data_IF_195274390703
#
_entry.id   IF_195274390703
#
_cell.length_a   1.000
_cell.length_b   1.000
_cell.length_c   1.000
_cell.angle_alpha   90.00
_cell.angle_beta   90.00
_cell.angle_gamma   90.00
#
_symmetry.space_group_name_H-M   'P 1'
#
loop_
_entity.id
_entity.type
_entity.pdbx_description
1 polymer ?
#
# COMPACT_ATOMS: atom_id res chain seq x y z
N UNK A 1 13.92 3.98 -3.47
CA UNK A 1 13.32 4.86 -2.34
C UNK A 1 14.05 4.37 -0.89
N UNK A 2 14.92 4.00 -0.82
CA UNK A 2 15.75 3.94 0.04
C UNK A 2 14.92 2.96 1.51
N UNK A 3 14.12 2.44 1.21
CA UNK A 3 13.64 1.31 2.08
C UNK A 3 13.92 -0.34 1.98
N UNK A 4 14.18 -1.16 2.90
CA UNK A 4 14.12 -2.07 3.00
C UNK A 4 13.44 -3.07 3.03
N UNK A 5 13.29 -4.06 2.03
CA UNK A 5 12.31 -5.13 2.21
C UNK A 5 12.96 -6.31 3.02
N UNK A 6 12.32 -6.69 4.04
CA UNK A 6 12.78 -7.39 5.32
C UNK A 6 12.31 -8.67 4.95
N UNK A 7 11.74 -9.03 3.83
CA UNK A 7 11.86 -10.34 3.62
C UNK A 7 12.27 -10.30 2.35
N UNK A 8 13.18 -9.57 1.97
CA UNK A 8 14.20 -9.49 0.44
C UNK A 8 15.06 -10.58 0.36
N UNK A 9 14.88 -11.67 1.84
CA UNK A 9 15.86 -13.00 1.25
C UNK A 9 15.21 -14.17 0.67
N UNK A 10 13.42 -14.07 0.18
CA UNK A 10 13.08 -14.81 -0.32
C UNK A 10 12.66 -14.70 -2.09
N UNK A 11 12.59 -16.20 -2.35
CA UNK A 11 12.34 -16.01 -4.09
C UNK A 11 11.30 -15.36 -4.25
N UNK A 12 12.14 -14.24 -5.21
CA UNK A 12 10.66 -13.22 -6.13
C UNK A 12 9.19 -14.25 -6.01
N UNK A 13 8.52 -13.14 -6.39
CA UNK A 13 6.89 -13.82 -6.26
C UNK A 13 5.90 -14.07 -5.31
N UNK A 14 5.07 -14.32 -5.40
CA UNK A 14 4.34 -14.89 -4.11
C UNK A 14 4.86 -15.96 -2.84
N UNK A 15 5.39 -15.36 -1.97
CA UNK A 15 5.75 -16.83 -1.21
C UNK A 15 5.23 -17.01 0.24
N UNK A 16 4.68 -17.96 0.84
CA UNK A 16 4.31 -18.49 1.91
C UNK A 16 5.09 -17.86 2.81
N UNK A 17 4.63 -16.92 3.91
CA UNK A 17 5.79 -16.99 5.75
C UNK A 17 4.39 -17.05 6.77
N UNK A 18 5.58 -17.51 7.64
CA UNK A 18 4.61 -18.03 8.84
C UNK A 18 4.26 -16.44 9.98
N UNK A 19 3.52 -16.30 10.42
CA UNK A 19 3.66 -14.92 11.53
C UNK A 19 4.68 -15.13 12.65
N UNK A 20 5.25 -16.35 12.41
CA UNK A 20 6.71 -16.21 13.27
C UNK A 20 7.74 -15.62 12.62
N UNK A 21 8.01 -15.74 11.10
CA UNK A 21 9.12 -15.24 9.94
C UNK A 21 8.81 -13.36 10.18
N UNK A 22 7.24 -13.10 10.37
CA UNK A 22 6.97 -11.94 10.13
C UNK A 22 7.06 -10.95 11.26
N UNK A 23 7.16 -12.01 13.15
CA UNK A 23 7.30 -11.46 14.67
C UNK A 23 9.09 -11.25 13.94
N UNK A 24 10.06 -12.23 13.73
CA UNK A 24 11.46 -12.17 13.55
C UNK A 24 11.73 -11.07 13.01
N UNK A 25 11.26 -10.53 11.47
CA UNK A 25 11.45 -9.53 10.34
C UNK A 25 10.84 -8.55 11.34
N UNK A 26 9.84 -8.25 12.25
CA UNK A 26 9.38 -7.05 13.08
C UNK A 26 9.34 -5.98 11.36
N UNK A 27 8.49 -5.98 10.53
CA UNK A 27 8.69 -4.68 9.82
C UNK A 27 7.60 -3.20 11.03
N UNK A 28 8.25 -2.25 10.32
CA UNK A 28 8.36 -0.94 10.41
C UNK A 28 6.89 -0.23 10.19
N UNK A 29 6.72 -1.11 8.62
CA UNK A 29 5.63 -0.44 7.50
C UNK A 29 4.78 -1.76 6.68
N UNK A 30 3.66 -2.24 6.89
CA UNK A 30 3.22 -2.76 6.47
C UNK A 30 2.33 -2.60 5.33
N UNK A 31 2.16 -2.78 3.64
CA UNK A 31 1.37 -2.81 2.68
C UNK A 31 1.16 -3.73 2.45
N UNK A 32 -0.47 -3.15 2.01
CA UNK A 32 -1.53 -4.77 2.04
C UNK A 32 -2.65 -4.51 0.57
N UNK A 33 -2.61 -5.65 0.27
CA UNK A 33 -4.26 -5.45 -0.60
C UNK A 33 -5.59 -5.87 -0.37
N UNK A 34 -5.26 -6.58 1.05
CA UNK A 34 -6.12 -7.47 1.72
C UNK A 34 -6.83 -6.31 2.56
N UNK A 35 -8.31 -6.00 2.10
CA UNK A 35 -8.63 -5.39 3.11
C UNK A 35 -9.38 -5.88 4.16
N UNK A 36 -9.85 -7.05 4.67
CA UNK A 36 -9.83 -7.56 5.57
C UNK A 36 -8.51 -7.36 6.82
N UNK A 37 -7.86 -7.83 6.37
CA UNK A 37 -6.57 -8.09 6.91
C UNK A 37 -5.93 -6.33 7.54
N UNK A 38 -6.25 -5.45 6.90
CA UNK A 38 -5.77 -3.72 7.25
C UNK A 38 -7.27 -3.89 8.24
N UNK A 39 -8.14 -4.03 8.46
CA UNK A 39 -9.14 -3.48 8.95
C UNK A 39 -8.73 -4.43 10.26
N UNK A 40 -8.66 -5.93 10.44
CA UNK A 40 -8.74 -6.72 11.60
C UNK A 40 -7.59 -6.88 12.17
N UNK A 41 -6.60 -6.35 11.52
CA UNK A 41 -4.62 -7.05 12.33
C UNK A 41 -4.48 -5.94 13.47
N UNK A 42 -5.37 -5.14 13.25
CA UNK A 42 -5.05 -4.10 14.40
C UNK A 42 -5.35 -4.22 16.11
N UNK A 43 -6.60 -5.21 15.73
CA UNK A 43 -7.36 -6.02 16.77
C UNK A 43 -6.88 -7.43 17.37
N UNK A 44 -6.36 -7.87 16.43
CA UNK A 44 -5.19 -9.34 16.19
C UNK A 44 -4.46 -9.72 17.22
N UNK A 45 -4.45 -10.29 18.76
CA UNK A 45 -3.33 -9.87 19.48
C UNK A 45 -2.16 -11.00 19.22
N UNK A 46 -2.28 -11.87 18.34
CA UNK A 46 -0.85 -12.51 17.86
C UNK A 46 -0.44 -11.42 16.88
N UNK A 47 -0.85 -10.34 16.33
CA UNK A 47 -0.03 -9.37 15.40
C UNK A 47 0.55 -8.15 16.31
N UNK A 48 0.18 -8.03 17.76
CA UNK A 48 0.58 -6.87 18.68
C UNK A 48 1.66 -6.82 18.78
N UNK A 49 2.59 -7.44 18.66
CA UNK A 49 3.99 -7.66 18.89
C UNK A 49 4.64 -7.18 17.47
N UNK A 50 4.42 -7.20 16.50
CA UNK A 50 4.73 -6.57 15.01
C UNK A 50 4.91 -5.01 14.97
N UNK A 51 6.10 -4.21 14.88
CA UNK A 51 6.32 -2.66 15.03
C UNK A 51 5.37 -2.07 14.29
N UNK A 52 4.59 -2.79 12.90
CA UNK A 52 4.25 -1.56 12.46
C UNK A 52 2.81 -1.29 12.46
N UNK A 53 2.20 -2.87 13.45
CA UNK A 53 0.66 -2.90 13.77
C UNK A 53 0.51 -1.86 15.47
N UNK A 54 1.91 -1.91 15.96
CA UNK A 54 1.84 -1.19 17.53
C UNK A 54 1.60 0.37 16.54
N UNK A 55 2.53 0.61 15.52
CA UNK A 55 2.62 2.28 15.57
C UNK A 55 1.49 2.46 14.10
N UNK A 56 0.65 1.69 14.24
CA UNK A 56 -0.49 1.65 13.37
C UNK A 56 -0.07 2.36 11.71
N UNK A 57 1.49 1.46 11.41
CA UNK A 57 1.48 1.57 9.74
C UNK A 57 1.68 0.74 8.79
N UNK A 58 -0.03 0.45 8.98
CA UNK A 58 -0.30 -0.82 8.12
C UNK A 58 -1.40 0.17 6.76
N UNK A 59 -0.94 0.11 5.69
CA UNK A 59 -1.07 0.87 4.45
C UNK A 59 -1.91 -0.13 3.79
N UNK A 60 -3.42 -0.21 3.09
CA UNK A 60 -4.39 -0.72 2.37
C UNK A 60 -3.86 0.05 0.97
N UNK A 61 -3.14 -0.86 -0.18
CA UNK A 61 -2.80 -0.24 -1.48
C UNK A 61 -4.13 0.16 -2.36
N UNK A 62 -4.22 1.04 -3.40
CA UNK A 62 -5.41 1.34 -4.13
C UNK A 62 -5.22 0.18 -5.01
N UNK A 63 -6.18 -0.07 -5.61
CA UNK A 63 -6.44 -0.90 -6.58
C UNK A 63 -7.37 -1.62 -7.81
N UNK A 64 -7.81 0.51 -8.03
CA UNK A 64 -8.42 0.66 -9.55
C UNK A 64 -8.38 1.26 -10.27
N UNK A 65 -8.12 1.11 -11.70
CA UNK A 65 -8.71 -0.59 -12.00
C UNK A 65 -8.11 -1.53 -11.78
N UNK A 66 -6.49 -1.08 -11.37
CA UNK A 66 -5.79 -2.37 -11.56
C UNK A 66 -4.79 -2.10 -9.85
N UNK A 67 -4.06 -3.31 -9.29
CA UNK A 67 -3.22 -2.66 -8.55
C UNK A 67 -1.98 -1.83 -8.85
N UNK A 68 -1.91 -1.01 -7.55
CA UNK A 68 -0.75 0.43 -7.64
C UNK A 68 -0.04 0.20 -7.58
N UNK A 69 1.10 -1.19 -6.53
CA UNK A 69 2.36 -1.52 -6.41
C UNK A 69 2.07 -2.87 -6.46
N UNK A 70 1.52 -3.51 -6.67
CA UNK A 70 1.37 -5.23 -6.75
C UNK A 70 0.75 -5.77 -8.02
N UNK A 71 0.01 -6.61 -7.94
CA UNK A 71 -0.57 -7.49 -9.52
C UNK A 71 -2.07 -7.32 -9.68
N UNK A 72 -2.29 -7.24 -11.03
CA UNK A 72 -1.54 -7.54 -12.04
C UNK A 72 -0.54 -6.08 -12.22
N UNK A 73 0.77 -6.18 -12.44
CA UNK A 73 1.36 -5.36 -13.06
C UNK A 73 0.89 -4.16 -14.25
N UNK A 74 1.03 -2.86 -14.11
CA UNK A 74 -0.08 -2.61 -14.86
C UNK A 74 0.79 -0.68 -15.03
N UNK A 75 0.16 0.39 -15.78
CA UNK A 75 0.62 1.64 -16.00
C UNK A 75 0.17 2.26 -14.52
N UNK A 76 -0.97 1.55 -13.35
CA UNK A 76 -0.95 2.21 -12.36
C UNK A 76 0.18 2.09 -11.67
N UNK A 77 1.09 1.64 -11.45
CA UNK A 77 2.40 1.33 -10.63
C UNK A 77 3.18 2.60 -10.99
N UNK A 78 3.09 3.58 -12.04
CA UNK A 78 3.46 4.82 -12.05
C UNK A 78 2.74 6.31 -10.91
N UNK A 79 1.24 6.07 -10.37
CA UNK A 79 0.95 6.59 -9.82
C UNK A 79 1.25 6.08 -8.29
N UNK A 80 1.66 4.65 -7.93
CA UNK A 80 1.58 3.82 -6.88
C UNK A 80 3.01 4.24 -6.48
N UNK A 81 4.31 4.72 -7.33
CA UNK A 81 4.67 5.26 -6.47
C UNK A 81 4.97 6.55 -6.15
N UNK A 82 4.25 7.33 -6.36
CA UNK A 82 3.74 8.84 -5.71
C UNK A 82 2.97 8.01 -4.56
N UNK A 83 1.88 7.24 -4.46
CA UNK A 83 0.97 6.69 -3.03
C UNK A 83 2.36 6.06 -2.24
N UNK A 84 3.14 5.03 -2.48
CA UNK A 84 4.10 3.99 -2.05
C UNK A 84 4.81 5.26 -1.17
N UNK A 85 5.52 6.24 -1.77
CA UNK A 85 6.37 7.16 -1.36
C UNK A 85 5.71 8.27 -0.12
N UNK A 86 4.48 8.25 -0.27
CA UNK A 86 3.61 8.93 1.15
C UNK A 86 3.74 8.14 1.45
N UNK A 87 3.66 6.83 1.61
CA UNK A 87 3.14 6.25 2.62
C UNK A 87 4.07 5.87 3.36
N UNK A 88 5.26 5.13 2.89
CA UNK A 88 6.62 5.28 3.54
C UNK A 88 7.27 6.28 4.35
N UNK A 89 7.28 7.71 4.14
CA UNK A 89 8.24 8.99 3.90
C UNK A 89 7.23 9.98 3.66
N UNK A 90 6.07 10.58 4.89
CA UNK A 90 4.90 11.15 4.38
C UNK A 90 5.18 12.61 4.29
N UNK A 91 6.74 13.36 5.00
CA UNK A 91 7.30 13.90 5.08
C UNK A 91 8.01 14.53 3.95
N UNK A 92 8.94 13.70 3.25
CA UNK A 92 9.54 13.85 1.91
C UNK A 92 8.31 13.94 0.93
N UNK A 93 7.02 13.29 1.20
CA UNK A 93 6.00 13.76 -0.23
C UNK A 93 4.95 14.23 0.17
N UNK A 94 5.07 15.41 0.84
CA UNK A 94 3.53 16.26 1.27
C UNK A 94 2.79 16.94 0.55
N UNK A 95 2.97 16.07 -0.57
CA UNK A 95 1.71 16.88 -1.85
C UNK A 95 0.05 15.60 -1.63
N UNK A 96 -0.52 16.42 -1.68
CA UNK A 96 -2.01 16.12 -2.18
C UNK A 96 -2.22 15.12 -3.27
N UNK A 97 -2.14 13.67 -2.95
CA UNK A 97 -2.51 12.48 -4.02
C UNK A 97 -3.58 12.50 -5.00
N UNK A 98 -4.52 13.69 -4.74
CA UNK A 98 -5.92 13.75 -5.44
C UNK A 98 -5.56 14.17 -6.79
N UNK A 99 -4.94 15.64 -7.06
CA UNK A 99 -4.23 16.33 -8.42
C UNK A 99 -3.57 15.46 -9.52
N UNK A 100 -2.66 14.64 -8.28
CA UNK A 100 -1.71 13.59 -9.01
C UNK A 100 -2.54 12.29 -9.87
N UNK A 101 -3.11 11.80 -9.16
CA UNK A 101 -4.30 10.59 -9.29
C UNK A 101 -5.07 10.97 -10.61
N UNK A 102 -5.52 12.52 -10.41
CA UNK A 102 -6.88 12.77 -11.39
C UNK A 102 -6.09 12.75 -12.72
N UNK A 103 -4.96 13.58 -12.69
CA UNK A 103 -3.90 13.49 -14.08
C UNK A 103 -3.54 12.40 -14.24
N UNK A 104 -3.58 11.21 -13.78
CA UNK A 104 -2.94 10.20 -14.20
C UNK A 104 -4.25 9.20 -15.13
N UNK A 105 -5.42 9.04 -13.77
CA UNK A 105 -6.88 8.78 -14.66
C UNK A 105 -7.08 8.92 -15.95
N UNK A 106 -6.81 10.66 -15.86
CA UNK A 106 -7.66 11.39 -17.36
C UNK A 106 -6.44 11.06 -18.30
N UNK A 107 -5.28 11.04 -18.06
CA UNK A 107 -4.26 10.48 -19.27
C UNK A 107 -4.06 9.48 -19.65
N UNK A 108 -4.16 8.71 -18.57
CA UNK A 108 -3.88 6.65 -19.13
C UNK A 108 -4.96 6.50 -19.56
N UNK A 109 -6.04 6.64 -19.08
CA UNK A 109 -7.26 6.06 -19.00
C UNK A 109 -8.78 7.34 -19.55
N UNK A 110 -8.07 8.45 -19.87
CA UNK A 110 -9.09 9.06 -20.59
C UNK A 110 -10.57 9.64 -19.64
N UNK A 111 -10.52 9.31 -18.41
CA UNK A 111 -11.71 9.48 -17.09
C UNK A 111 -11.48 10.61 -16.63
N UNK A 112 -12.61 10.87 -16.36
CA UNK A 112 -12.49 12.89 -15.46
C UNK A 112 -13.42 11.84 -13.37
N UNK A 113 -12.32 11.73 -13.22
CA UNK A 113 -12.60 11.38 -11.58
C UNK A 113 -12.93 11.99 -10.69
N UNK A 114 -14.26 11.96 -10.07
CA UNK A 114 -14.49 13.18 -9.41
C UNK A 114 -13.95 12.81 -8.09
N UNK A 115 -14.10 13.67 -6.72
CA UNK A 115 -13.55 13.79 -5.36
C UNK A 115 -13.62 12.37 -4.75
N UNK A 116 -14.99 11.98 -4.86
CA UNK A 116 -15.48 11.27 -4.04
C UNK A 116 -15.21 9.75 -4.51
N UNK A 117 -14.91 9.48 -6.34
CA UNK A 117 -14.56 8.72 -6.58
C UNK A 117 -12.86 8.55 -6.31
N UNK A 118 -12.29 9.45 -5.92
CA UNK A 118 -10.65 9.84 -5.69
C UNK A 118 -10.46 8.90 -3.96
N UNK A 119 -11.22 9.33 -3.35
CA UNK A 119 -11.61 9.32 -1.73
C UNK A 119 -11.74 7.56 -1.89
N UNK A 120 -12.62 7.19 -2.56
CA UNK A 120 -12.86 5.81 -2.58
C UNK A 120 -11.62 4.87 -3.12
N UNK A 121 -10.78 5.19 -4.22
CA UNK A 121 -9.53 4.81 -4.77
C UNK A 121 -8.50 4.53 -3.72
N UNK A 122 -8.22 5.93 -3.09
CA UNK A 122 -7.01 6.19 -1.82
C UNK A 122 -6.99 5.69 -0.70
N UNK A 123 -8.46 5.09 -0.81
CA UNK A 123 -8.80 4.56 0.47
C UNK A 123 -8.19 2.95 0.40
N UNK A 124 -8.05 2.27 -0.93
CA UNK A 124 -7.90 1.23 -1.33
C UNK A 124 -8.99 0.34 -1.15
N UNK A 125 -10.04 1.07 -1.02
CA UNK A 125 -11.54 -0.04 -0.78
C UNK A 125 -11.93 0.24 -2.38
N UNK A 126 -12.44 -1.29 -2.81
CA UNK A 126 -12.70 -1.22 -4.13
C UNK A 126 -13.42 -2.82 -4.13
#
# INVERSE_FOLDING_TARGET
MGARNVAGGQRGGLTVVSLEQVLTWDPEVIVTIDQDFARNVRADPNWAAVSAVRAGCIHLSPKLPFGWDDFPPSVNRLVGLWWLGKALYPDLFPEDLRPIARDFYALFYHVTVSDDQLDHVLSGRG
#
